data_IF_062938533535
#
_entry.id   IF_062938533535
#
_cell.length_a   1.000
_cell.length_b   1.000
_cell.length_c   1.000
_cell.angle_alpha   90.00
_cell.angle_beta   90.00
_cell.angle_gamma   90.00
#
_symmetry.space_group_name_H-M   'P 1'
#
loop_
_entity.id
_entity.type
_entity.pdbx_description
1 polymer ?
#
# COMPACT_ATOMS: atom_id res chain seq x y z
N UNK A 1 11.13 -22.84 -0.57
CA UNK A 1 11.36 -21.64 0.46
C UNK A 1 11.07 -20.33 -0.85
N UNK A 2 9.93 -19.59 -0.46
CA UNK A 2 9.90 -18.26 -1.75
C UNK A 2 10.88 -17.29 -0.84
N UNK A 3 11.93 -16.84 -1.87
CA UNK A 3 12.64 -15.86 -1.31
C UNK A 3 12.15 -14.44 -0.92
N UNK A 4 11.90 -13.98 0.45
CA UNK A 4 11.52 -13.24 0.46
C UNK A 4 12.05 -11.79 0.15
N UNK A 5 11.52 -11.45 -0.49
CA UNK A 5 11.77 -9.66 -0.93
C UNK A 5 11.52 -8.76 -0.39
N UNK A 6 12.41 -7.84 0.08
CA UNK A 6 12.40 -6.62 1.42
C UNK A 6 12.56 -5.56 0.60
N UNK A 7 12.30 -5.47 -1.17
CA UNK A 7 12.59 -4.43 -2.42
C UNK A 7 13.27 -3.30 -2.22
N UNK A 8 14.47 -3.70 -1.83
CA UNK A 8 15.58 -3.14 -1.13
C UNK A 8 15.22 -1.81 -0.38
N UNK A 9 14.59 -2.07 1.22
CA UNK A 9 13.94 -1.35 1.77
C UNK A 9 14.48 -1.63 2.87
N UNK A 10 15.38 -0.94 3.68
CA UNK A 10 16.01 -0.96 5.03
C UNK A 10 15.15 -1.16 6.16
N UNK A 11 13.67 -0.65 6.15
CA UNK A 11 12.87 -0.76 7.46
C UNK A 11 11.92 -2.29 7.08
N UNK A 12 11.72 -2.79 5.60
CA UNK A 12 11.25 -4.25 5.16
C UNK A 12 12.31 -5.55 5.68
N UNK A 13 13.71 -5.43 5.20
CA UNK A 13 14.63 -6.12 5.72
C UNK A 13 14.84 -6.33 7.14
N UNK A 14 14.80 -5.56 7.79
CA UNK A 14 14.83 -5.38 9.28
C UNK A 14 13.73 -6.17 10.19
N UNK A 15 12.62 -6.64 9.10
CA UNK A 15 11.34 -7.26 9.51
C UNK A 15 11.38 -8.85 10.20
N UNK A 16 11.27 -8.68 11.51
CA UNK A 16 11.12 -10.76 12.30
C UNK A 16 10.80 -11.30 11.29
N UNK A 17 10.77 -12.98 11.39
CA UNK A 17 10.82 -13.91 10.59
C UNK A 17 8.85 -13.81 11.21
N UNK A 18 8.42 -13.79 12.54
CA UNK A 18 6.94 -14.22 12.79
C UNK A 18 5.86 -12.61 12.26
N UNK A 19 6.82 -11.91 11.63
CA UNK A 19 6.40 -10.52 10.71
C UNK A 19 5.94 -11.49 9.27
N UNK A 20 6.95 -11.63 8.81
CA UNK A 20 7.37 -12.60 7.65
C UNK A 20 6.16 -12.87 6.80
N UNK A 21 5.84 -14.21 7.94
CA UNK A 21 4.74 -14.99 7.49
C UNK A 21 3.56 -14.16 7.13
N UNK A 22 3.33 -13.16 7.47
CA UNK A 22 1.98 -12.34 7.16
C UNK A 22 2.02 -12.04 5.91
N UNK A 23 3.45 -11.64 5.19
CA UNK A 23 3.71 -10.87 4.05
C UNK A 23 3.24 -11.81 2.93
N UNK A 24 2.04 -11.34 1.72
CA UNK A 24 2.38 -12.07 0.49
C UNK A 24 2.64 -11.34 -0.66
N UNK A 25 3.19 -11.60 -1.76
CA UNK A 25 3.09 -11.24 -2.59
C UNK A 25 1.93 -10.38 -3.47
N UNK A 26 2.46 -9.14 -4.30
CA UNK A 26 1.55 -8.62 -4.51
C UNK A 26 0.80 -8.79 -6.10
N UNK A 27 1.58 -9.34 -6.65
CA UNK A 27 0.90 -9.98 -7.65
C UNK A 27 0.56 -9.20 -8.89
N UNK A 28 1.19 -8.02 -9.02
CA UNK A 28 0.67 -6.99 -9.36
C UNK A 28 -0.07 -7.00 -11.13
N UNK A 29 0.52 -8.17 -12.08
CA UNK A 29 -0.19 -8.23 -13.21
C UNK A 29 -1.82 -9.13 -12.83
N UNK A 30 -1.83 -9.69 -12.08
CA UNK A 30 -3.32 -9.63 -11.30
C UNK A 30 -4.53 -8.84 -11.64
N UNK A 31 -3.65 -7.41 -11.80
CA UNK A 31 -4.78 -6.11 -11.37
C UNK A 31 -5.45 -6.32 -13.11
N UNK A 32 -6.84 -6.37 -13.38
CA UNK A 32 -7.54 -6.11 -14.31
C UNK A 32 -7.11 -4.56 -15.23
N UNK A 33 -7.65 -4.34 -16.37
CA UNK A 33 -8.21 -3.07 -16.68
C UNK A 33 -9.70 -1.97 -16.14
N UNK A 34 -10.34 -3.14 -15.30
CA UNK A 34 -11.44 -2.91 -14.38
C UNK A 34 -10.44 -2.17 -12.75
N UNK A 35 -10.05 -3.11 -12.57
CA UNK A 35 -9.46 -3.17 -11.50
C UNK A 35 -8.69 -1.42 -10.98
N UNK A 36 -8.08 -1.47 -12.25
CA UNK A 36 -7.25 -0.04 -12.74
C UNK A 36 -8.34 1.10 -12.88
N UNK A 37 -9.38 0.66 -13.46
CA UNK A 37 -10.49 1.92 -13.70
C UNK A 37 -11.17 2.30 -12.42
N UNK A 38 -11.44 1.09 -11.30
CA UNK A 38 -11.83 1.56 -9.80
C UNK A 38 -11.09 2.09 -9.13
N UNK A 39 -9.69 1.84 -9.23
CA UNK A 39 -8.57 2.89 -8.63
C UNK A 39 -8.69 4.47 -9.38
N UNK A 40 -8.69 4.68 -10.54
CA UNK A 40 -8.64 5.58 -10.76
C UNK A 40 -10.25 6.82 -10.38
N UNK A 41 -11.04 5.87 -10.26
CA UNK A 41 -12.49 6.42 -10.16
C UNK A 41 -12.61 6.82 -8.29
N UNK A 42 -11.95 5.84 -7.54
CA UNK A 42 -11.87 6.24 -6.12
C UNK A 42 -10.92 7.55 -5.82
N UNK A 43 -9.87 7.44 -6.28
CA UNK A 43 -8.57 8.55 -6.57
C UNK A 43 -8.81 9.80 -6.75
N UNK A 44 -9.69 10.03 -7.72
CA UNK A 44 -10.19 10.76 -8.29
C UNK A 44 -11.15 11.59 -7.17
N UNK A 45 -12.29 10.95 -6.98
CA UNK A 45 -13.24 11.54 -5.94
C UNK A 45 -12.73 11.63 -4.76
N UNK A 46 -11.66 10.99 -4.24
CA UNK A 46 -10.95 11.41 -2.97
C UNK A 46 -9.86 12.88 -3.21
N UNK A 47 -9.29 12.40 -4.05
CA UNK A 47 -8.30 13.92 -4.33
C UNK A 47 -9.31 14.81 -4.71
N UNK A 48 -10.83 14.97 -5.21
CA UNK A 48 -11.28 16.10 -5.62
C UNK A 48 -12.34 16.46 -4.19
N UNK A 49 -12.26 15.93 -3.35
CA UNK A 49 -12.76 16.37 -2.23
C UNK A 49 -11.60 16.82 -0.90
N UNK A 50 -10.52 15.66 -0.64
CA UNK A 50 -9.13 16.56 0.00
C UNK A 50 -8.58 17.22 -0.22
N UNK A 51 -8.61 17.98 -1.45
CA UNK A 51 -7.71 18.64 -1.74
C UNK A 51 -8.07 20.20 -1.22
N UNK A 52 -9.68 20.03 -1.03
CA UNK A 52 -9.80 21.67 -0.40
C UNK A 52 -9.97 21.29 1.28
N UNK A 53 -10.09 20.35 1.83
CA UNK A 53 -11.03 19.47 3.17
C UNK A 53 -9.31 19.25 3.75
N UNK A 54 -8.48 18.50 3.26
CA UNK A 54 -7.28 18.04 3.87
C UNK A 54 -6.24 19.00 4.25
N UNK A 55 -5.89 18.74 5.07
CA UNK A 55 -4.76 19.85 5.86
C UNK A 55 -3.21 19.51 4.35
N UNK A 56 -2.86 20.71 4.26
CA UNK A 56 -2.25 20.80 2.95
C UNK A 56 -0.73 20.13 2.87
N UNK A 57 -0.36 19.41 3.54
CA UNK A 57 0.75 18.22 3.17
C UNK A 57 0.05 17.35 2.73
N UNK A 58 -1.40 16.78 2.72
CA UNK A 58 -2.16 15.53 2.23
C UNK A 58 -1.41 15.23 1.14
N UNK A 59 -1.56 15.71 -0.09
CA UNK A 59 -1.23 15.73 -1.42
C UNK A 59 0.08 15.73 -2.04
N UNK A 60 1.12 16.88 -0.84
CA UNK A 60 2.57 16.22 -1.76
C UNK A 60 2.57 15.02 -1.05
N UNK A 61 2.10 14.55 0.56
CA UNK A 61 2.49 13.42 0.84
C UNK A 61 2.25 12.20 0.02
N UNK A 62 0.57 12.06 -0.71
CA UNK A 62 0.77 10.79 -1.39
C UNK A 62 1.51 11.17 -2.81
N UNK A 63 2.36 12.05 -3.50
CA UNK A 63 3.43 12.02 -4.39
C UNK A 63 4.55 11.63 -3.94
N UNK A 64 4.86 12.17 -2.66
CA UNK A 64 6.52 11.36 -1.77
C UNK A 64 6.40 10.29 -1.48
N UNK A 65 5.00 9.17 -1.18
CA UNK A 65 4.82 8.10 -1.12
C UNK A 65 4.84 7.34 -2.71
N UNK A 66 4.85 7.93 -3.57
CA UNK A 66 5.01 7.42 -4.89
C UNK A 66 3.50 6.75 -5.11
N UNK A 67 2.09 7.11 -5.03
CA UNK A 67 0.86 7.14 -5.06
C UNK A 67 0.73 7.60 -6.28
N UNK A 68 0.10 7.36 -7.32
CA UNK A 68 -0.13 7.94 -8.73
C UNK A 68 -1.99 7.58 -8.62
N UNK A 69 -2.96 8.91 -9.53
CA UNK A 69 -3.91 8.78 -9.27
C UNK A 69 -4.10 7.67 -10.85
N UNK A 70 -4.05 7.55 -11.57
CA UNK A 70 -3.95 7.16 -13.19
C UNK A 70 -3.98 5.55 -12.76
N UNK A 71 -3.16 5.07 -11.64
CA UNK A 71 -2.85 3.58 -11.75
C UNK A 71 -3.26 3.14 -10.40
N UNK A 72 -3.18 1.60 -9.84
CA UNK A 72 -2.47 1.01 -9.19
C UNK A 72 -1.05 0.73 -8.66
N UNK A 73 -0.73 1.57 -7.49
CA UNK A 73 0.64 1.58 -7.60
C UNK A 73 1.87 0.28 -7.47
N UNK A 74 2.59 0.18 -8.04
CA UNK A 74 3.62 -0.88 -7.89
C UNK A 74 4.30 -1.08 -6.43
N UNK A 75 4.19 -1.60 -5.52
CA UNK A 75 4.99 -1.90 -4.34
C UNK A 75 6.40 -1.81 -4.85
N UNK A 76 6.95 -1.98 -5.63
CA UNK A 76 8.62 -1.95 -5.53
C UNK A 76 9.08 -0.07 -6.09
N UNK A 77 8.14 0.44 -6.54
CA UNK A 77 7.87 2.05 -6.49
C UNK A 77 7.45 3.07 -5.79
N UNK A 78 6.44 2.08 -4.66
CA UNK A 78 6.58 2.40 -3.37
C UNK A 78 7.50 2.85 -2.31
N UNK A 79 8.07 1.55 -2.37
CA UNK A 79 9.01 0.99 -1.51
C UNK A 79 10.41 2.34 -1.68
N UNK A 80 10.89 2.17 -3.02
CA UNK A 80 12.16 3.41 -3.42
C UNK A 80 11.52 4.76 -2.74
N UNK A 81 9.61 4.95 -2.97
CA UNK A 81 9.63 6.41 -2.33
C UNK A 81 9.83 6.48 -0.92
N UNK A 82 9.41 5.20 -0.08
CA UNK A 82 8.56 5.31 1.13
C UNK A 82 10.35 5.14 1.82
N UNK A 83 11.25 4.68 1.43
CA UNK A 83 12.62 4.37 1.92
C UNK A 83 12.95 5.77 2.00
N UNK A 84 13.01 6.86 0.71
CA UNK A 84 13.41 8.20 1.30
C UNK A 84 13.42 8.79 2.39
N UNK A 85 11.72 8.62 2.70
CA UNK A 85 11.11 9.01 4.38
C UNK A 85 11.47 7.98 5.24
N UNK A 86 12.34 7.11 5.37
CA UNK A 86 12.21 5.72 6.28
C UNK A 86 11.17 5.20 6.88
N UNK A 87 10.47 5.08 6.05
CA UNK A 87 9.22 4.05 5.85
C UNK A 87 9.37 2.66 4.87
N UNK A 88 8.87 1.65 4.87
CA UNK A 88 8.14 0.45 3.78
C UNK A 88 6.96 0.54 3.83
N UNK A 89 6.84 -0.82 3.28
CA UNK A 89 5.48 -1.08 2.74
C UNK A 89 5.53 -2.38 2.55
N UNK A 90 4.68 -3.23 2.79
CA UNK A 90 4.32 -4.70 2.58
C UNK A 90 2.84 -5.26 2.15
N UNK A 91 2.55 -6.47 1.33
CA UNK A 91 1.45 -6.53 1.03
C UNK A 91 0.83 -7.83 2.09
N UNK A 92 -0.54 -8.25 2.53
CA UNK A 92 -0.67 -8.73 3.05
C UNK A 92 -2.10 -9.31 2.57
N UNK A 93 -2.53 -10.43 3.24
CA UNK A 93 -4.20 -10.82 2.64
C UNK A 93 -5.29 -10.57 3.14
N UNK A 94 -5.23 -9.09 3.39
CA UNK A 94 -5.96 -8.80 3.82
C UNK A 94 -6.30 -8.60 6.06
N UNK A 95 -6.69 -9.43 6.33
CA UNK A 95 -6.45 -9.98 7.81
C UNK A 95 -5.20 -10.04 8.14
N UNK A 96 -4.31 -9.47 9.33
CA UNK A 96 -3.80 -9.53 10.48
C UNK A 96 -3.95 -9.67 11.72
N UNK A 97 -3.67 -10.47 12.63
CA UNK A 97 -3.35 -10.15 14.17
C UNK A 97 -3.66 -8.87 14.57
N UNK A 98 -4.09 -8.29 15.13
CA UNK A 98 -3.97 -6.29 15.44
C UNK A 98 -2.35 -6.18 16.33
N UNK A 99 -1.93 -6.92 16.75
CA UNK A 99 -0.75 -7.32 17.47
C UNK A 99 0.29 -6.93 16.64
N UNK A 100 0.25 -7.84 15.54
CA UNK A 100 0.95 -7.98 14.55
C UNK A 100 0.69 -6.60 13.38
N UNK A 101 -0.11 -6.31 13.17
CA UNK A 101 -0.10 -4.86 12.74
C UNK A 101 0.26 -3.97 13.35
N UNK A 102 0.34 -3.65 14.67
CA UNK A 102 1.03 -2.66 15.75
C UNK A 102 2.37 -3.29 15.75
N UNK A 103 2.63 -4.28 15.97
CA UNK A 103 4.09 -4.30 15.43
C UNK A 103 4.84 -3.75 13.94
N UNK A 104 4.45 -3.75 13.17
CA UNK A 104 4.59 -3.19 11.49
C UNK A 104 4.96 -1.91 12.08
N UNK A 105 4.09 -1.11 12.85
CA UNK A 105 3.81 0.15 12.84
C UNK A 105 5.32 0.80 13.69
N UNK A 106 5.57 -0.55 14.97
CA UNK A 106 7.11 0.06 15.34
C UNK A 106 8.38 0.06 14.27
N UNK A 107 8.03 -0.83 13.28
CA UNK A 107 9.11 -1.47 12.08
C UNK A 107 9.16 0.09 11.58
N UNK A 108 8.39 0.94 11.08
CA UNK A 108 7.80 2.09 10.39
C UNK A 108 7.49 1.39 9.10
N UNK A 109 6.74 -0.12 9.20
CA UNK A 109 6.44 -0.74 7.77
C UNK A 109 4.80 -0.50 7.93
N UNK A 110 4.26 0.07 6.94
CA UNK A 110 2.93 -0.07 6.23
C UNK A 110 2.64 -1.14 5.69
N UNK A 111 1.30 -1.91 6.11
CA UNK A 111 0.76 -3.12 5.96
C UNK A 111 -0.17 -2.72 4.90
N UNK A 112 -0.68 -3.92 3.45
CA UNK A 112 -1.49 -3.03 2.85
C UNK A 112 -2.15 -4.05 2.11
N UNK A 113 -3.23 -4.27 1.80
CA UNK A 113 -4.29 -5.24 1.62
C UNK A 113 -3.48 -5.70 -0.13
N UNK A 114 -3.07 -6.92 -0.62
CA UNK A 114 -2.56 -7.30 -2.09
C UNK A 114 -4.05 -6.38 -3.16
N UNK A 115 -5.45 -7.04 -2.25
CA UNK A 115 -6.37 -6.79 -3.16
C UNK A 115 -7.05 -5.10 -3.36
N UNK A 116 -7.67 -5.12 -4.34
CA UNK A 116 -8.46 -4.13 -4.82
C UNK A 116 -9.74 -4.14 -4.07
N UNK A 117 -11.16 -2.82 -3.76
CA UNK A 117 -12.09 -3.12 -3.92
C UNK A 117 -12.83 -3.69 -5.16
N UNK A 118 -14.19 -4.18 -5.63
CA UNK A 118 -14.76 -4.96 -6.21
C UNK A 118 -15.81 -3.41 -6.76
N UNK A 119 -15.72 -3.94 -8.17
CA UNK A 119 -16.96 -2.98 -8.60
C UNK A 119 -18.37 -2.56 -8.35
N UNK A 120 -18.79 -3.63 -7.28
CA UNK A 120 -19.83 -3.99 -6.81
C UNK A 120 -19.82 -3.37 -5.29
N UNK A 121 -18.30 -2.89 -4.71
CA UNK A 121 -18.65 -2.93 -3.83
C UNK A 121 -16.91 -1.83 -3.11
N UNK A 122 -17.52 -0.75 -4.36
CA UNK A 122 -16.59 0.76 -4.59
C UNK A 122 -16.71 1.75 -3.40
N UNK A 123 -17.89 1.88 -2.88
CA UNK A 123 -18.19 2.58 -1.62
C UNK A 123 -17.51 2.39 -0.40
N UNK A 124 -17.64 1.03 -0.10
CA UNK A 124 -16.89 0.14 1.06
C UNK A 124 -16.38 -1.50 0.94
N UNK A 125 -15.39 -1.79 1.09
CA UNK A 125 -15.20 -3.02 1.06
C UNK A 125 -15.55 -3.74 2.57
N UNK A 126 -16.17 -4.80 2.50
CA UNK A 126 -17.03 -5.80 3.75
C UNK A 126 -15.67 -6.18 4.35
#
# INVERSE_FOLDING_TARGET
MSHFNDFNNAQVAKLPNHLKQFIVDQNYEKYTPIDQAVWRYVMRQNYSYLKNVAYYPYIKGLQRAGLSIEHIPDLQTMNDNLGKIGWGAVTVDGFIPPAAFMEYQAYRVLVIAADIRQINHIEYTP
#
